data_IF_736629205023
#
_entry.id   IF_736629205023
#
_cell.length_a   1.000
_cell.length_b   1.000
_cell.length_c   1.000
_cell.angle_alpha   90.00
_cell.angle_beta   90.00
_cell.angle_gamma   90.00
#
_symmetry.space_group_name_H-M   'P 1'
#
loop_
_entity.id
_entity.type
_entity.pdbx_description
1 polymer ?
#
# COMPACT_ATOMS: atom_id res chain seq x y z
N UNK A 1 -18.30 14.21 -9.69
CA UNK A 1 -17.45 14.96 -8.83
C UNK A 1 -16.29 14.37 -8.61
N UNK A 2 -15.24 15.57 -9.08
CA UNK A 2 -13.60 15.18 -9.00
C UNK A 2 -13.33 15.30 -7.51
N UNK A 3 -13.53 13.87 -6.60
CA UNK A 3 -13.02 14.03 -5.25
C UNK A 3 -11.47 14.19 -4.91
N UNK A 4 -10.63 15.31 -4.41
CA UNK A 4 -9.57 15.50 -4.29
C UNK A 4 -8.92 14.39 -3.94
N UNK A 5 -7.94 13.47 -4.20
CA UNK A 5 -7.17 12.56 -4.05
C UNK A 5 -6.45 13.21 -2.93
N UNK A 6 -6.39 12.70 -1.52
CA UNK A 6 -5.86 13.32 -0.54
C UNK A 6 -3.88 12.33 -0.78
N UNK A 7 -3.42 12.89 -1.06
CA UNK A 7 -2.11 12.45 -1.56
C UNK A 7 -1.43 11.35 0.23
N UNK A 8 -0.87 10.28 -0.27
CA UNK A 8 -0.15 9.78 1.06
C UNK A 8 0.89 10.41 1.26
N UNK A 9 1.25 11.12 2.32
CA UNK A 9 2.61 11.18 2.79
C UNK A 9 3.26 9.90 3.16
N UNK A 10 4.56 9.43 2.68
CA UNK A 10 5.54 8.87 2.66
C UNK A 10 6.12 9.32 4.09
N UNK A 11 6.61 8.22 4.96
CA UNK A 11 7.08 8.27 6.02
C UNK A 11 7.98 7.02 6.57
N UNK A 12 8.97 7.05 6.04
CA UNK A 12 10.18 6.25 5.76
C UNK A 12 10.34 4.76 4.89
N UNK A 13 9.53 5.75 3.87
CA UNK A 13 9.14 4.73 2.34
C UNK A 13 7.61 3.74 2.65
N UNK A 14 6.73 4.07 3.65
CA UNK A 14 5.58 3.87 3.82
C UNK A 14 4.71 4.72 3.38
N UNK A 15 3.91 4.27 2.54
CA UNK A 15 2.88 5.37 1.95
C UNK A 15 1.38 6.05 3.10
N UNK A 16 1.60 6.49 3.81
CA UNK A 16 0.51 6.62 4.86
C UNK A 16 -0.59 7.50 4.51
N UNK A 17 -1.79 7.45 4.40
CA UNK A 17 -2.85 7.96 4.24
C UNK A 17 -2.95 8.91 5.16
N UNK A 18 -2.96 10.22 4.26
CA UNK A 18 -3.69 11.82 5.27
C UNK A 18 -4.82 12.06 6.07
N UNK A 19 -5.81 11.00 6.55
CA UNK A 19 -6.77 11.30 7.11
C UNK A 19 -6.89 10.85 8.37
N UNK A 20 -8.20 11.56 9.18
CA UNK A 20 -9.20 11.28 9.88
C UNK A 20 -9.73 9.95 9.92
N UNK A 21 -10.11 9.49 11.32
CA UNK A 21 -10.74 7.85 10.96
C UNK A 21 -12.31 8.14 10.07
N UNK A 22 -12.71 9.06 10.01
CA UNK A 22 -13.77 9.20 9.48
C UNK A 22 -14.07 9.73 8.01
N UNK A 23 -12.65 10.47 7.51
CA UNK A 23 -12.57 10.49 6.34
C UNK A 23 -12.18 8.73 5.79
N UNK A 24 -11.22 8.65 6.74
CA UNK A 24 -11.00 6.42 6.37
C UNK A 24 -12.34 5.82 5.98
N UNK A 25 -13.02 6.00 6.71
CA UNK A 25 -14.05 5.30 6.54
C UNK A 25 -14.78 5.70 5.05
N UNK A 26 -15.23 7.20 5.06
CA UNK A 26 -15.80 7.41 3.50
C UNK A 26 -14.81 6.80 2.51
N UNK A 27 -13.36 6.62 2.34
CA UNK A 27 -11.93 6.52 1.57
C UNK A 27 -12.43 4.90 1.31
N UNK A 28 -13.02 4.26 2.45
CA UNK A 28 -13.25 2.75 2.65
C UNK A 28 -14.59 2.26 1.61
N UNK A 29 -15.72 2.87 2.01
CA UNK A 29 -16.78 3.10 1.13
C UNK A 29 -16.52 3.65 -0.03
N UNK A 30 -15.84 4.37 -0.31
CA UNK A 30 -15.43 4.84 -1.89
C UNK A 30 -14.89 3.84 -3.06
N UNK A 31 -13.98 2.57 -2.15
CA UNK A 31 -13.10 1.62 -2.45
C UNK A 31 -14.16 0.76 -2.60
N UNK A 32 -15.36 0.63 -1.95
CA UNK A 32 -16.39 -0.50 -2.29
C UNK A 32 -17.50 -0.44 -3.26
N UNK A 33 -17.46 0.87 -3.45
CA UNK A 33 -18.70 1.36 -4.45
C UNK A 33 -17.89 1.42 -6.01
N UNK A 34 -16.32 1.54 -5.82
CA UNK A 34 -15.36 2.02 -7.34
C UNK A 34 -15.41 0.18 -8.06
N UNK A 35 -15.67 -0.81 -7.33
CA UNK A 35 -15.65 -2.14 -7.89
C UNK A 35 -14.22 -2.30 -7.74
N UNK A 36 -13.80 -3.97 -8.43
CA UNK A 36 -12.37 -4.32 -8.22
C UNK A 36 -12.42 -5.28 -6.54
N UNK A 37 -11.31 -5.42 -6.41
CA UNK A 37 -10.86 -6.02 -5.19
C UNK A 37 -9.43 -4.70 -4.77
N UNK A 38 -9.89 -4.42 -3.29
CA UNK A 38 -9.00 -3.37 -3.05
C UNK A 38 -8.60 -3.70 -1.16
N UNK A 39 -7.29 -3.43 -1.52
CA UNK A 39 -6.51 -3.88 0.17
C UNK A 39 -5.92 -3.00 1.21
N UNK A 40 -6.48 -2.78 2.26
CA UNK A 40 -6.78 -1.69 3.34
C UNK A 40 -5.23 -2.41 4.42
N UNK A 41 -4.63 -1.51 4.62
CA UNK A 41 -3.50 -1.69 5.62
C UNK A 41 -3.39 -1.37 6.59
N UNK A 42 -3.27 -1.38 8.08
CA UNK A 42 -3.50 -0.31 9.22
C UNK A 42 -1.91 -0.88 9.83
N UNK A 43 -0.90 0.24 8.83
CA UNK A 43 0.29 0.09 9.65
C UNK A 43 0.85 0.41 10.22
N UNK A 44 2.17 -0.02 11.59
CA UNK A 44 2.67 0.80 12.76
C UNK A 44 4.03 0.61 12.51
N UNK A 45 4.37 0.78 13.59
CA UNK A 45 6.06 0.63 13.57
C UNK A 45 6.83 -0.95 13.51
N UNK A 46 5.89 -1.59 13.96
CA UNK A 46 6.19 -3.26 13.77
C UNK A 46 5.65 -3.89 11.94
N UNK A 47 5.13 -3.21 11.35
CA UNK A 47 5.16 -3.01 10.06
C UNK A 47 6.09 -2.33 9.27
N UNK A 48 6.79 -1.15 9.54
CA UNK A 48 7.32 -0.60 9.16
C UNK A 48 8.86 -1.58 9.10
N UNK A 49 8.98 -1.89 10.11
CA UNK A 49 10.39 -2.61 10.48
C UNK A 49 10.71 -4.46 9.92
N UNK A 50 8.99 -4.70 9.92
CA UNK A 50 8.94 -6.27 9.29
C UNK A 50 9.35 -5.91 7.69
N UNK A 51 8.51 -4.90 7.36
CA UNK A 51 8.73 -4.14 5.71
C UNK A 51 10.17 -4.28 5.53
N UNK A 52 11.25 -3.85 6.30
CA UNK A 52 12.73 -3.36 6.13
C UNK A 52 13.81 -4.54 5.78
N UNK A 53 12.67 -5.99 5.79
CA UNK A 53 13.86 -7.20 6.15
C UNK A 53 12.63 -8.11 5.11
N UNK A 54 11.53 -7.36 4.97
CA UNK A 54 10.75 -8.48 4.20
C UNK A 54 10.44 -7.75 2.82
N UNK A 55 11.23 -7.55 1.52
CA UNK A 55 10.51 -6.56 0.29
C UNK A 55 9.69 -7.37 -0.42
N UNK A 56 9.25 -8.57 -0.32
CA UNK A 56 7.50 -8.78 -0.56
C UNK A 56 6.53 -8.06 0.30
N UNK A 57 6.91 -8.31 1.51
CA UNK A 57 5.87 -7.42 1.69
C UNK A 57 5.77 -5.78 2.03
N UNK A 58 7.49 -5.38 2.10
CA UNK A 58 6.76 -4.07 1.32
C UNK A 58 6.61 -3.81 -0.08
N UNK A 59 6.42 -4.77 -0.94
CA UNK A 59 5.72 -4.57 -2.22
C UNK A 59 4.18 -4.36 -1.95
N UNK A 60 3.72 -5.34 -1.01
CA UNK A 60 2.42 -5.35 -0.47
C UNK A 60 1.73 -4.31 0.10
N UNK A 61 2.61 -3.64 1.15
CA UNK A 61 2.04 -2.35 1.62
C UNK A 61 1.75 -0.91 0.76
N UNK A 62 2.77 -0.76 -0.47
CA UNK A 62 3.33 0.24 -1.22
C UNK A 62 2.27 -0.32 -2.37
N UNK A 63 1.53 -1.58 -2.55
CA UNK A 63 0.81 -1.65 -3.38
C UNK A 63 -0.66 -2.02 -2.54
N UNK A 64 -1.08 -1.84 -1.51
CA UNK A 64 -2.37 -1.03 -0.93
C UNK A 64 -3.17 -0.01 -1.39
N UNK A 65 -4.65 -0.29 -1.26
CA UNK A 65 -4.91 0.77 -2.00
C UNK A 65 -5.34 1.90 -1.36
N UNK A 66 -5.07 1.51 0.30
CA UNK A 66 -5.22 2.21 1.70
C UNK A 66 -4.20 1.67 2.55
N UNK A 67 -3.50 2.99 3.27
CA UNK A 67 -2.04 2.81 4.26
C UNK A 67 -2.84 3.21 5.19
N UNK A 68 -3.33 2.80 6.07
CA UNK A 68 -3.27 3.87 7.31
C UNK A 68 -2.45 3.46 8.81
N UNK A 69 -2.33 4.95 9.18
CA UNK A 69 -1.14 5.11 10.29
C UNK A 69 -1.63 4.36 11.85
N UNK A 70 -2.08 3.41 11.90
CA UNK A 70 -2.45 2.45 12.95
C UNK A 70 -1.10 2.90 14.38
N UNK A 71 -0.22 3.96 14.24
CA UNK A 71 0.67 4.04 15.52
C UNK A 71 1.60 4.85 15.41
N UNK A 72 0.64 5.58 16.87
CA UNK A 72 1.80 6.99 17.50
C UNK A 72 2.94 7.43 16.77
N UNK A 73 3.67 6.23 16.78
CA UNK A 73 5.46 6.63 16.72
C UNK A 73 5.44 7.13 15.34
N UNK A 74 4.45 6.40 13.80
CA UNK A 74 4.94 7.16 12.29
C UNK A 74 3.92 8.62 12.53
N UNK A 75 2.82 8.51 13.25
CA UNK A 75 2.55 10.36 13.53
C UNK A 75 3.64 10.97 13.95
N UNK A 76 4.38 10.48 15.11
CA UNK A 76 5.59 11.64 15.49
C UNK A 76 6.74 11.70 14.76
N UNK A 77 6.72 10.47 13.59
CA UNK A 77 7.69 11.11 12.72
C UNK A 77 7.18 11.45 11.54
N UNK A 78 6.11 11.49 10.68
CA UNK A 78 5.48 12.77 9.92
C UNK A 78 6.36 13.73 10.94
N UNK A 79 5.48 14.02 11.74
CA UNK A 79 5.96 15.73 12.18
C UNK A 79 7.54 15.89 12.54
N UNK A 80 8.61 14.80 12.43
CA UNK A 80 9.53 15.48 12.52
C UNK A 80 9.88 15.51 11.27
N UNK A 81 9.56 14.73 10.16
CA UNK A 81 9.86 15.08 8.72
C UNK A 81 9.07 16.54 8.13
N UNK A 82 8.51 17.36 9.08
CA UNK A 82 7.42 18.67 8.54
C UNK A 82 6.66 17.84 7.60
N UNK A 83 5.96 17.00 7.99
CA UNK A 83 4.59 16.72 7.19
C UNK A 83 3.51 16.11 7.98
N UNK A 84 2.94 16.46 8.92
CA UNK A 84 2.41 15.79 10.33
C UNK A 84 0.93 15.16 9.63
N UNK A 85 0.61 13.51 9.81
CA UNK A 85 -0.46 13.44 9.79
C UNK A 85 -1.43 13.64 10.40
N UNK A 86 -2.80 13.73 9.87
CA UNK A 86 -3.62 14.26 11.00
C UNK A 86 -4.19 13.10 12.08
N UNK A 87 -4.65 12.09 11.98
CA UNK A 87 -4.69 11.27 12.72
C UNK A 87 -3.70 10.14 12.96
N UNK A 88 -4.42 9.17 14.03
CA UNK A 88 -3.80 8.22 14.40
C UNK A 88 -4.93 7.21 13.86
N UNK A 89 -5.09 6.36 12.79
CA UNK A 89 -6.76 5.54 12.57
C UNK A 89 -5.95 4.04 12.89
N UNK A 90 -6.31 3.36 13.83
CA UNK A 90 -5.86 2.20 14.55
C UNK A 90 -7.24 1.19 14.14
N UNK A 91 -7.20 -0.32 13.55
CA UNK A 91 -8.08 -1.35 13.38
C UNK A 91 -8.42 -1.23 14.32
N UNK A 92 -8.63 -1.16 15.99
CA UNK A 92 -9.41 -1.01 17.15
C UNK A 92 -10.51 -0.31 16.95
N UNK A 93 -10.48 1.03 16.12
CA UNK A 93 -11.16 2.39 16.14
C UNK A 93 -12.11 2.05 14.73
N UNK A 94 -11.15 1.40 13.75
CA UNK A 94 -11.77 1.09 12.53
C UNK A 94 -13.26 0.21 12.50
N UNK A 95 -12.88 -1.09 13.40
CA UNK A 95 -14.02 -2.03 13.40
C UNK A 95 -15.31 -1.49 13.69
N UNK A 96 -15.02 -0.84 14.67
CA UNK A 96 -16.54 -0.48 15.07
C UNK A 96 -17.11 0.93 14.22
N UNK A 97 -16.34 1.32 13.76
CA UNK A 97 -16.98 2.32 12.74
C UNK A 97 -17.50 1.83 11.59
N UNK A 98 -16.80 0.98 11.15
CA UNK A 98 -17.19 -0.14 9.89
C UNK A 98 -18.37 -0.90 10.01
N UNK A 99 -18.69 -1.19 10.94
CA UNK A 99 -19.76 -2.08 11.46
C UNK A 99 -20.86 -0.97 11.66
N UNK A 100 -20.57 0.24 12.64
CA UNK A 100 -21.98 1.48 12.15
C UNK A 100 -22.51 1.67 10.94
N UNK A 101 -20.81 1.86 9.47
CA UNK A 101 -21.19 2.06 8.44
C UNK A 101 -22.19 0.48 8.17
N UNK A 102 -21.75 -0.59 7.98
CA UNK A 102 -22.41 -1.32 7.86
C UNK A 102 -24.08 -1.62 8.07
N UNK A 103 -24.48 -0.69 9.21
CA UNK A 103 -25.80 -1.35 10.22
C UNK A 103 -26.23 0.29 9.55
N UNK A 104 -26.02 1.62 8.65
CA UNK A 104 -26.59 2.47 8.66
C UNK A 104 -26.42 1.83 6.76
N UNK A 105 -25.89 1.27 5.77
CA UNK A 105 -25.55 1.06 4.67
C UNK A 105 -25.92 -0.43 4.21
N UNK A 106 -26.04 -1.50 4.69
CA UNK A 106 -26.23 -2.66 4.57
C UNK A 106 -25.44 -3.79 4.28
N UNK A 107 -23.97 -3.13 4.13
CA UNK A 107 -22.76 -3.59 3.42
C UNK A 107 -22.64 -4.71 4.51
N UNK A 108 -22.24 -5.87 3.96
CA UNK A 108 -22.07 -7.60 4.29
C UNK A 108 -20.39 -7.39 5.07
N UNK A 109 -20.01 -7.67 6.22
CA UNK A 109 -19.01 -8.18 6.79
C UNK A 109 -18.70 -9.45 7.03
N UNK A 110 -17.55 -10.01 6.91
CA UNK A 110 -16.77 -10.86 7.26
C UNK A 110 -15.72 -11.09 8.16
N UNK A 111 -15.65 -11.84 9.16
CA UNK A 111 -14.73 -11.46 10.22
C UNK A 111 -13.55 -13.00 9.72
N UNK A 112 -12.34 -13.53 9.85
CA UNK A 112 -11.88 -14.03 9.05
C UNK A 112 -10.16 -14.06 10.04
N UNK A 113 -10.59 -15.09 10.75
CA UNK A 113 -8.90 -15.41 11.84
C UNK A 113 -9.58 -15.08 13.29
N UNK A 114 -8.76 -14.88 13.83
CA UNK A 114 -8.65 -15.02 15.73
C UNK A 114 -8.49 -16.41 15.92
N UNK A 115 -8.13 -16.65 17.21
CA UNK A 115 -8.52 -17.36 18.51
C UNK A 115 -9.84 -18.05 18.41
N UNK A 116 -9.93 -19.61 17.82
CA UNK A 116 -11.38 -20.33 18.08
C UNK A 116 -11.93 -19.53 19.04
N UNK A 117 -13.46 -19.31 18.18
CA UNK A 117 -14.60 -18.65 19.26
C UNK A 117 -14.29 -16.79 19.45
N UNK A 118 -13.22 -16.85 18.91
CA UNK A 118 -13.11 -15.13 19.14
C UNK A 118 -14.14 -14.32 18.02
N UNK A 119 -14.14 -14.92 16.41
CA UNK A 119 -14.92 -14.40 16.08
C UNK A 119 -16.41 -14.30 16.17
N UNK A 120 -16.81 -15.69 16.26
CA UNK A 120 -17.88 -15.49 16.88
C UNK A 120 -18.64 -15.10 17.60
N UNK A 121 -18.01 -14.93 18.88
CA UNK A 121 -17.83 -13.33 19.95
C UNK A 121 -17.87 -12.18 19.35
N UNK A 122 -17.03 -11.81 18.69
CA UNK A 122 -16.57 -10.80 18.29
C UNK A 122 -18.32 -10.24 17.25
N UNK A 123 -18.35 -11.20 16.48
CA UNK A 123 -19.93 -11.00 15.79
C UNK A 123 -20.79 -10.81 16.50
N UNK A 124 -21.31 -11.60 17.69
CA UNK A 124 -22.16 -11.28 18.93
C UNK A 124 -21.96 -9.45 19.22
N UNK A 125 -20.58 -9.04 19.92
CA UNK A 125 -20.45 -7.74 20.66
C UNK A 125 -20.92 -6.80 19.44
N UNK A 126 -20.55 -7.15 18.22
CA UNK A 126 -20.70 -6.57 17.18
C UNK A 126 -22.57 -5.64 16.91
N UNK A 127 -23.18 -7.08 17.08
CA UNK A 127 -24.47 -7.04 16.44
C UNK A 127 -25.27 -6.31 17.93
N UNK A 128 -24.76 -6.53 19.13
CA UNK A 128 -25.83 -5.95 20.14
C UNK A 128 -25.39 -4.29 20.24
N UNK A 129 -23.54 -4.22 19.87
CA UNK A 129 -23.02 -2.59 19.73
C UNK A 129 -24.17 -1.63 18.66
N UNK A 130 -24.32 -2.32 17.75
CA UNK A 130 -24.95 -1.87 16.31
C UNK A 130 -25.94 -2.60 16.09
N UNK A 131 -26.86 -2.60 16.41
CA UNK A 131 -28.30 -3.02 15.74
C UNK A 131 -28.55 -2.84 14.25
N UNK A 132 -28.74 -3.91 13.50
CA UNK A 132 -28.85 -3.93 11.84
C UNK A 132 -27.19 -3.78 11.54
N UNK A 133 -25.99 -4.70 11.75
CA UNK A 133 -24.73 -4.92 11.55
C UNK A 133 -25.02 -5.97 10.58
N UNK A 134 -24.78 -5.99 8.96
CA UNK A 134 -24.77 -7.13 8.58
C UNK A 134 -23.31 -7.58 8.64
N UNK A 135 -23.54 -8.98 9.50
CA UNK A 135 -22.33 -9.68 9.43
C UNK A 135 -22.64 -10.96 8.72
N UNK A 136 -22.53 -11.33 7.67
CA UNK A 136 -22.36 -12.52 6.64
C UNK A 136 -21.38 -13.15 7.37
N UNK A 137 -20.60 -13.73 7.94
CA UNK A 137 -20.14 -14.92 8.00
C UNK A 137 -18.74 -14.22 9.27
N UNK A 138 -18.71 -14.98 9.59
CA UNK A 138 -17.30 -15.73 10.00
C UNK A 138 -16.78 -17.02 10.13
N UNK A 139 -15.46 -16.90 10.24
CA UNK A 139 -14.47 -18.17 9.92
C UNK A 139 -12.98 -17.91 10.80
N UNK A 140 -12.54 -19.12 11.92
CA UNK A 140 -11.49 -18.96 12.27
C UNK A 140 -10.90 -20.33 11.70
N UNK A 141 -9.75 -20.05 10.74
CA UNK A 141 -8.97 -21.43 10.67
C UNK A 141 -8.23 -21.87 11.78
N UNK A 142 -7.71 -22.99 11.85
CA UNK A 142 -6.94 -23.67 12.55
C UNK A 142 -5.27 -22.88 12.61
N UNK A 143 -4.63 -22.43 13.45
CA UNK A 143 -3.65 -22.08 13.43
C UNK A 143 -2.45 -22.64 12.95
N UNK A 144 -1.88 -22.28 11.65
CA UNK A 144 -1.02 -22.67 10.98
C UNK A 144 -0.29 -21.55 10.22
N UNK A 145 1.02 -21.94 9.70
CA UNK A 145 1.73 -21.32 8.89
C UNK A 145 1.10 -21.02 7.22
N UNK A 146 1.12 -19.79 6.49
CA UNK A 146 0.41 -19.85 4.98
C UNK A 146 0.68 -21.31 4.75
N UNK A 147 1.90 -21.52 4.35
CA UNK A 147 2.20 -22.58 4.03
C UNK A 147 1.36 -24.09 4.42
N UNK A 148 0.73 -23.84 5.35
CA UNK A 148 0.39 -24.99 6.18
C UNK A 148 -1.36 -24.80 5.92
N UNK A 149 -1.52 -23.83 5.71
CA UNK A 149 -3.09 -23.34 5.98
C UNK A 149 -4.00 -23.93 4.53
N UNK A 150 -5.22 -24.59 5.24
CA UNK A 150 -6.14 -24.59 4.56
C UNK A 150 -7.00 -23.49 3.39
N UNK A 151 -6.50 -22.76 2.34
CA UNK A 151 -7.16 -21.59 1.74
C UNK A 151 -8.25 -21.90 1.32
N UNK A 152 -8.69 -23.31 0.88
CA UNK A 152 -9.71 -23.60 -0.05
C UNK A 152 -11.11 -23.36 0.71
N UNK A 153 -10.85 -24.55 1.98
CA UNK A 153 -12.15 -23.92 3.02
C UNK A 153 -13.01 -22.08 3.18
N UNK A 154 -11.40 -21.92 3.93
CA UNK A 154 -11.94 -19.98 3.57
C UNK A 154 -12.07 -19.22 2.65
N UNK A 155 -11.94 -19.54 1.39
CA UNK A 155 -12.08 -19.13 0.65
C UNK A 155 -13.52 -19.52 -0.35
N UNK A 156 -13.87 -20.24 0.08
CA UNK A 156 -15.07 -20.84 -0.50
C UNK A 156 -16.54 -20.61 0.41
N UNK A 157 -16.09 -20.15 1.58
CA UNK A 157 -17.50 -19.84 2.82
C UNK A 157 -17.50 -18.36 2.50
N UNK A 158 -16.03 -17.49 1.93
CA UNK A 158 -16.12 -16.41 1.81
C UNK A 158 -16.94 -15.73 1.01
N UNK A 159 -16.82 -16.54 -0.49
CA UNK A 159 -17.46 -16.68 -1.71
C UNK A 159 -18.62 -16.81 -1.59
N UNK A 160 -19.43 -17.86 -0.70
CA UNK A 160 -20.55 -18.11 -0.88
C UNK A 160 -21.63 -16.78 0.37
N UNK A 161 -21.13 -16.46 1.47
CA UNK A 161 -21.30 -15.39 1.74
C UNK A 161 -21.10 -14.00 1.07
N UNK A 162 -20.55 -13.93 0.02
CA UNK A 162 -20.22 -12.74 -0.91
C UNK A 162 -20.23 -10.98 0.09
N UNK A 163 -19.26 -10.97 0.76
CA UNK A 163 -18.99 -9.66 1.74
C UNK A 163 -18.88 -8.88 0.80
N UNK A 164 -19.22 -7.45 1.12
CA UNK A 164 -18.12 -6.21 0.34
C UNK A 164 -17.10 -5.72 1.41
N UNK A 165 -16.83 -6.28 2.73
CA UNK A 165 -15.82 -5.95 3.62
C UNK A 165 -15.54 -7.42 4.52
N UNK A 166 -14.29 -7.69 4.18
CA UNK A 166 -13.51 -8.90 4.78
C UNK A 166 -12.35 -8.27 5.78
N UNK A 167 -12.57 -9.09 7.37
CA UNK A 167 -11.81 -8.14 8.32
C UNK A 167 -10.87 -9.91 8.54
N UNK A 168 -9.39 -9.10 8.50
CA UNK A 168 -8.45 -10.11 8.66
C UNK A 168 -7.86 -10.35 9.78
N UNK A 169 -7.55 -11.25 10.50
CA UNK A 169 -7.12 -10.82 11.98
C UNK A 169 -5.82 -12.38 12.17
N UNK A 170 -5.43 -12.39 11.02
CA UNK A 170 -4.18 -13.55 11.22
C UNK A 170 -3.10 -12.86 12.27
N UNK A 171 -2.77 -11.28 12.05
CA UNK A 171 -1.66 -10.23 12.49
C UNK A 171 -0.60 -10.23 11.21
N UNK A 172 0.11 -9.10 11.45
CA UNK A 172 1.49 -8.96 10.69
C UNK A 172 2.72 -9.84 10.74
N UNK A 173 3.15 -10.35 9.26
CA UNK A 173 2.94 -10.11 8.16
C UNK A 173 1.68 -11.12 7.74
N UNK A 174 1.34 -11.96 8.27
CA UNK A 174 1.00 -13.19 7.80
C UNK A 174 -0.54 -12.80 6.62
N UNK A 175 -1.25 -11.84 7.63
CA UNK A 175 -2.98 -11.05 7.17
C UNK A 175 -2.54 -10.08 5.60
N UNK A 176 -1.53 -9.52 5.64
CA UNK A 176 -1.04 -8.80 4.37
C UNK A 176 -0.85 -9.94 3.30
N UNK A 177 -0.25 -10.79 3.57
CA UNK A 177 0.38 -11.71 2.69
C UNK A 177 -1.03 -12.44 2.12
N UNK A 178 -1.59 -12.83 3.13
CA UNK A 178 -2.88 -13.71 2.54
C UNK A 178 -4.01 -12.74 2.04
N UNK A 179 -4.11 -11.56 2.48
CA UNK A 179 -5.28 -10.59 1.66
C UNK A 179 -4.63 -10.60 0.12
N UNK A 180 -3.22 -10.35 0.35
CA UNK A 180 -2.67 -10.22 -1.38
C UNK A 180 -2.58 -11.34 -2.19
N UNK A 181 -2.26 -12.70 -1.79
CA UNK A 181 -2.30 -14.13 -1.92
C UNK A 181 -3.79 -14.70 -2.80
N UNK A 182 -5.02 -13.73 -2.24
CA UNK A 182 -6.18 -14.21 -2.61
C UNK A 182 -7.43 -13.47 -2.76
N UNK A 183 -6.76 -12.06 -2.82
CA UNK A 183 -7.97 -10.59 -3.14
C UNK A 183 -9.27 -11.26 -4.04
N UNK A 184 -7.94 -11.64 -5.52
CA UNK A 184 -8.89 -11.50 -6.91
C UNK A 184 -9.93 -12.82 -6.25
N UNK A 185 -9.60 -14.08 -6.04
CA UNK A 185 -9.81 -15.61 -5.84
C UNK A 185 -11.24 -15.16 -4.44
N UNK A 186 -10.70 -14.34 -4.04
CA UNK A 186 -11.65 -14.28 -3.07
C UNK A 186 -13.13 -13.02 -3.68
N UNK A 187 -13.15 -12.43 -4.10
CA UNK A 187 -13.97 -11.11 -4.87
C UNK A 187 -14.51 -10.27 -3.91
N UNK A 188 -13.82 -10.24 -2.78
CA UNK A 188 -14.74 -9.49 -2.20
C UNK A 188 -13.63 -7.84 -2.05
N UNK A 189 -14.53 -6.81 -2.47
CA UNK A 189 -14.47 -5.36 -2.59
C UNK A 189 -13.33 -4.82 -1.92
N UNK A 190 -13.37 -5.08 -0.66
CA UNK A 190 -12.65 -4.31 0.59
C UNK A 190 -11.96 -5.69 1.03
N UNK A 191 -10.75 -6.07 1.39
CA UNK A 191 -9.90 -6.71 2.50
C UNK A 191 -9.23 -6.13 3.26
N UNK A 192 -9.02 -6.09 4.89
CA UNK A 192 -8.78 -5.11 5.80
C UNK A 192 -7.88 -6.70 6.65
N UNK A 193 -6.36 -5.78 6.87
CA UNK A 193 -5.41 -6.57 8.08
C UNK A 193 -6.43 -5.77 9.32
N UNK A 194 -6.98 -6.58 10.23
CA UNK A 194 -7.48 -5.73 11.61
C UNK A 194 -6.64 -6.51 12.83
N UNK A 195 -5.47 -7.33 12.47
CA UNK A 195 -4.48 -8.10 13.73
C UNK A 195 -5.90 -8.10 14.73
N UNK A 196 -4.94 -7.82 15.82
CA UNK A 196 -5.49 -8.42 17.48
C UNK A 196 -7.04 -7.06 17.57
N UNK A 197 -7.51 -6.37 16.95
CA UNK A 197 -8.18 -5.72 17.45
C UNK A 197 -9.90 -6.63 17.46
N UNK A 198 -10.31 -8.01 16.96
CA UNK A 198 -11.17 -8.67 17.32
C UNK A 198 -10.83 -9.13 19.26
N UNK A 199 -9.96 -9.56 19.64
CA UNK A 199 -9.65 -9.57 21.03
C UNK A 199 -9.95 -8.59 21.40
N UNK A 200 -9.66 -7.33 21.38
CA UNK A 200 -10.33 -6.20 21.83
C UNK A 200 -11.44 -5.32 21.84
N UNK A 201 -12.16 -5.99 21.07
CA UNK A 201 -13.40 -6.15 20.91
C UNK A 201 -13.99 -7.20 21.77
N UNK A 202 -13.39 -8.51 21.80
CA UNK A 202 -14.43 -9.50 22.70
C UNK A 202 -13.78 -9.01 24.35
N UNK A 203 -12.98 -8.17 24.34
CA UNK A 203 -12.87 -7.96 25.94
C UNK A 203 -11.46 -9.12 26.32
N UNK A 204 -10.67 -10.11 25.65
CA UNK A 204 -9.58 -10.75 26.03
C UNK A 204 -8.57 -9.92 26.15
N UNK A 205 -8.22 -8.77 25.73
CA UNK A 205 -7.21 -7.86 25.78
C UNK A 205 -8.08 -6.43 26.16
N UNK A 206 -7.28 -5.68 27.17
CA UNK A 206 -8.47 -4.87 27.73
C UNK A 206 -7.35 -3.70 27.18
N UNK A 207 -8.49 -2.57 26.65
CA UNK A 207 -7.90 -1.12 25.84
C UNK A 207 -7.30 -0.48 26.70
N UNK A 208 -5.90 -0.05 26.65
CA UNK A 208 -5.03 0.93 27.17
C UNK A 208 -6.20 2.39 27.76
N UNK A 209 -6.41 2.38 28.54
CA UNK A 209 -7.12 3.58 29.24
C UNK A 209 -6.98 5.16 28.72
N UNK A 210 -8.22 5.40 28.21
CA UNK A 210 -8.55 6.61 27.41
C UNK A 210 -6.74 7.68 27.25
N UNK A 211 -6.64 8.02 28.55
CA UNK A 211 -5.37 9.33 28.29
C UNK A 211 -4.02 8.35 27.54
N UNK A 212 -4.00 6.89 28.23
CA UNK A 212 -2.93 6.58 27.25
C UNK A 212 -2.90 6.60 25.83
N UNK A 213 -4.30 6.22 25.13
CA UNK A 213 -4.97 6.63 23.82
C UNK A 213 -4.15 7.76 23.74
N UNK A 214 -4.71 8.53 23.96
CA UNK A 214 -4.63 9.88 23.81
C UNK A 214 -3.15 10.40 23.48
N UNK A 215 -2.44 9.78 24.56
CA UNK A 215 -1.11 10.55 24.60
C UNK A 215 0.10 9.48 23.78
N UNK A 216 -0.77 8.74 23.03
CA UNK A 216 0.30 7.95 21.77
C UNK A 216 0.59 6.80 23.10
N UNK A 217 0.51 6.71 24.13
CA UNK A 217 1.54 5.70 24.73
C UNK A 217 0.61 3.92 25.26
N UNK A 218 -0.62 3.88 24.54
CA UNK A 218 -1.38 2.65 24.25
C UNK A 218 -0.65 1.83 24.29
N UNK A 219 0.75 1.10 23.19
CA UNK A 219 1.51 0.22 23.38
C UNK A 219 2.11 -0.15 24.94
N UNK A 220 2.59 1.07 25.57
CA UNK A 220 3.18 1.27 26.69
C UNK A 220 2.26 0.01 27.39
N UNK A 221 0.70 0.47 27.63
CA UNK A 221 -0.40 -0.07 28.21
C UNK A 221 -0.17 -1.60 27.71
N UNK A 222 -0.24 -2.36 26.81
CA UNK A 222 -0.87 -3.53 26.32
C UNK A 222 0.65 -4.15 26.60
N UNK A 223 2.16 -3.44 26.54
CA UNK A 223 3.21 -4.60 26.97
C UNK A 223 2.78 -4.66 28.62
N UNK A 224 2.12 -3.61 29.12
CA UNK A 224 2.04 -4.21 30.49
C UNK A 224 1.38 -5.50 31.03
N UNK A 225 0.33 -5.38 29.88
CA UNK A 225 -0.77 -6.90 29.90
C UNK A 225 0.21 -7.89 29.82
N UNK A 226 0.76 -7.81 28.14
CA UNK A 226 1.52 -8.93 28.08
C UNK A 226 3.06 -8.91 27.65
N UNK A 227 3.86 -8.54 28.54
CA UNK A 227 5.51 -8.53 29.00
C UNK A 227 5.95 -9.24 28.15
N UNK A 228 5.74 -11.01 28.53
CA UNK A 228 7.01 -11.79 27.83
C UNK A 228 6.37 -11.97 26.67
N UNK A 229 5.42 -11.28 26.07
CA UNK A 229 5.33 -11.42 24.40
C UNK A 229 5.38 -10.68 23.56
N UNK A 230 5.10 -9.07 24.51
CA UNK A 230 4.96 -7.53 23.60
C UNK A 230 6.51 -6.85 24.13
N UNK A 231 7.25 -6.92 24.87
CA UNK A 231 8.35 -6.37 25.54
C UNK A 231 9.53 -7.08 24.45
N UNK A 232 9.79 -7.75 23.60
CA UNK A 232 10.82 -8.34 22.82
C UNK A 232 10.27 -7.54 21.89
N UNK A 233 9.52 -7.55 21.16
CA UNK A 233 9.03 -6.79 19.90
C UNK A 233 9.18 -6.01 19.93
N UNK A 234 8.82 -4.76 20.90
CA UNK A 234 8.73 -3.14 20.87
C UNK A 234 10.28 -2.90 21.40
N UNK A 235 11.10 -3.40 21.95
CA UNK A 235 12.36 -3.07 21.89
C UNK A 235 12.57 -3.56 20.90
N UNK A 236 12.74 -5.09 19.77
CA UNK A 236 13.18 -4.64 18.10
C UNK A 236 12.69 -3.60 17.56
N UNK A 237 11.68 -3.42 17.86
CA UNK A 237 11.09 -2.19 16.89
C UNK A 237 11.53 -0.76 17.66
N UNK A 238 11.85 -0.08 18.91
CA UNK A 238 12.52 0.96 19.07
C UNK A 238 14.06 1.09 18.49
N UNK A 239 14.43 -0.18 18.84
CA UNK A 239 15.90 -0.15 18.56
C UNK A 239 16.55 -0.52 16.90
N UNK A 240 15.47 -0.94 15.98
CA UNK A 240 15.31 -0.85 14.71
C UNK A 240 14.93 0.95 14.61
N UNK A 241 14.68 1.42 14.79
CA UNK A 241 14.23 2.67 14.78
C UNK A 241 15.11 3.64 14.97
N UNK A 242 15.62 3.82 16.27
CA UNK A 242 16.63 4.46 16.93
C UNK A 242 18.01 4.34 16.11
N UNK A 243 18.11 3.02 15.30
CA UNK A 243 19.37 3.05 14.27
C UNK A 243 18.67 3.87 12.67
N UNK A 244 17.63 3.45 12.56
CA UNK A 244 17.58 4.02 10.94
C UNK A 244 16.86 5.43 10.47
N UNK A 245 16.50 6.03 11.89
CA UNK A 245 15.59 7.27 11.99
C UNK A 245 16.81 8.09 11.71
N UNK A 246 17.86 8.31 12.75
CA UNK A 246 18.69 9.70 12.43
C UNK A 246 19.44 9.29 10.53
N UNK A 247 19.52 8.56 10.13
CA UNK A 247 19.53 8.34 8.76
C UNK A 247 18.70 8.51 7.69
N UNK A 248 17.63 8.52 7.89
CA UNK A 248 16.38 8.86 7.24
C UNK A 248 16.04 10.07 7.40
N UNK A 249 15.86 11.17 8.78
CA UNK A 249 16.24 12.23 9.11
C UNK A 249 17.42 13.20 8.33
N UNK A 250 18.49 12.50 8.09
CA UNK A 250 19.26 13.42 7.68
C UNK A 250 19.26 12.87 5.90
N UNK A 251 19.19 11.82 5.75
CA UNK A 251 18.68 11.78 4.14
C UNK A 251 17.76 13.25 3.18
N UNK A 252 16.44 13.57 4.21
CA UNK A 252 15.71 14.17 4.05
C UNK A 252 15.68 15.87 3.81
N UNK A 253 16.71 15.90 5.03
CA UNK A 253 17.25 17.30 5.66
C UNK A 253 18.49 18.03 4.44
N UNK A 254 19.35 16.85 4.24
CA UNK A 254 20.45 17.32 3.23
C UNK A 254 20.24 17.40 2.19
N UNK A 255 18.46 17.46 1.72
CA UNK A 255 17.83 17.57 0.36
C UNK A 255 17.83 19.70 0.56
N UNK A 256 18.40 20.07 -0.15
CA UNK A 256 17.84 21.60 -0.11
C UNK A 256 16.66 22.03 -1.16
N UNK A 257 15.08 22.37 -1.13
CA UNK A 257 14.18 22.47 -1.56
C UNK A 257 14.75 23.85 -2.92
N UNK A 258 14.54 23.41 -4.56
CA UNK A 258 14.80 24.49 -5.43
C UNK A 258 13.70 26.16 -4.68
N UNK A 259 14.39 27.06 -4.84
CA UNK A 259 13.54 28.42 -4.91
C UNK A 259 12.82 28.93 -5.63
N UNK A 260 13.22 28.39 -7.29
CA UNK A 260 12.50 28.69 -8.41
C UNK A 260 11.27 27.51 -8.28
N UNK A 261 10.63 28.08 -10.13
CA UNK A 261 9.36 27.33 -10.23
C UNK A 261 9.96 25.69 -9.99
N UNK A 262 9.09 24.72 -9.98
CA UNK A 262 8.69 23.24 -10.39
C UNK A 262 8.28 23.69 -11.62
N UNK A 263 8.65 22.54 -12.69
CA UNK A 263 7.69 22.15 -13.48
C UNK A 263 7.86 21.19 -14.02
N UNK A 264 6.53 20.05 -14.57
CA UNK A 264 6.27 18.94 -15.07
C UNK A 264 6.16 19.08 -16.30
N UNK A 265 7.30 18.53 -17.29
CA UNK A 265 7.02 18.55 -18.66
C UNK A 265 6.68 17.07 -19.73
N UNK A 266 5.82 17.15 -20.02
CA UNK A 266 5.33 15.97 -20.36
C UNK A 266 5.86 15.70 -22.25
N UNK A 267 6.01 14.66 -22.42
CA UNK A 267 6.08 13.96 -23.66
C UNK A 267 5.63 12.68 -24.25
N UNK A 268 5.35 12.33 -25.16
CA UNK A 268 4.76 10.65 -25.43
C UNK A 268 5.96 10.57 -26.44
N UNK A 269 6.17 9.01 -26.77
CA UNK A 269 5.87 7.96 -27.80
C UNK A 269 5.63 7.10 -28.05
N UNK A 270 5.72 6.08 -28.99
CA UNK A 270 4.35 5.03 -28.93
C UNK A 270 4.41 3.72 -28.07
N UNK A 271 3.14 4.82 -27.22
CA UNK A 271 2.93 3.59 -25.74
C UNK A 271 3.63 3.95 -24.22
N UNK A 272 4.42 4.58 -24.68
CA UNK A 272 5.26 5.15 -23.01
C UNK A 272 5.00 6.78 -22.87
N UNK A 273 4.89 7.51 -21.69
CA UNK A 273 4.64 8.69 -21.69
C UNK A 273 5.91 8.91 -20.87
N UNK A 274 6.57 10.07 -21.13
CA UNK A 274 8.15 10.27 -20.67
C UNK A 274 7.61 11.86 -19.91
N UNK A 275 7.52 11.43 -17.96
CA UNK A 275 7.48 13.01 -17.44
C UNK A 275 8.73 13.22 -16.65
N UNK A 276 8.99 14.68 -17.07
CA UNK A 276 9.73 15.01 -16.94
C UNK A 276 9.90 16.26 -15.53
N UNK A 277 10.47 15.86 -14.41
CA UNK A 277 9.85 16.68 -13.22
C UNK A 277 11.20 17.21 -13.18
N UNK A 278 11.08 18.57 -12.59
CA UNK A 278 12.25 19.58 -12.60
C UNK A 278 11.76 20.34 -11.13
N UNK A 279 13.24 20.76 -10.48
CA UNK A 279 12.90 21.85 -9.04
C UNK A 279 12.49 20.46 -8.01
N UNK A 280 11.16 20.80 -7.31
CA UNK A 280 11.07 20.17 -5.93
C UNK A 280 9.59 19.14 -6.86
N UNK A 281 9.71 17.96 -6.15
CA UNK A 281 8.52 17.31 -6.26
C UNK A 281 7.90 17.56 -4.79
N UNK A 282 6.70 18.25 -4.73
CA UNK A 282 6.17 18.40 -3.36
C UNK A 282 4.45 18.10 -3.98
N UNK A 283 3.62 19.06 -2.80
CA UNK A 283 1.85 18.97 -3.55
C UNK A 283 1.68 19.26 -4.38
N UNK A 284 2.54 20.85 -4.61
CA UNK A 284 2.14 21.41 -6.00
C UNK A 284 2.47 20.94 -7.53
N UNK A 285 3.33 20.08 -7.79
CA UNK A 285 3.21 19.14 -8.56
C UNK A 285 2.68 17.91 -8.49
N UNK A 286 2.06 17.19 -7.68
CA UNK A 286 1.30 16.19 -7.95
C UNK A 286 -0.11 16.26 -8.74
N UNK A 287 -0.38 17.45 -8.87
CA UNK A 287 -2.11 17.55 -9.78
C UNK A 287 -1.63 17.22 -10.98
N UNK A 288 -0.29 17.55 -11.72
CA UNK A 288 -0.01 16.76 -13.04
C UNK A 288 0.76 15.52 -12.62
N UNK A 289 1.18 15.07 -12.03
CA UNK A 289 1.36 13.79 -11.80
C UNK A 289 0.28 12.89 -11.94
N UNK A 290 -0.73 13.56 -11.31
CA UNK A 290 -2.32 12.80 -11.04
C UNK A 290 -2.97 12.60 -12.77
N UNK A 291 -2.65 13.95 -13.17
CA UNK A 291 -3.31 13.82 -14.61
C UNK A 291 -2.80 13.38 -15.75
N UNK A 292 -1.09 12.86 -15.69
CA UNK A 292 -0.79 12.63 -16.22
C UNK A 292 -0.71 10.75 -15.69
N UNK A 293 -1.41 10.36 -14.64
CA UNK A 293 -1.41 8.52 -14.84
C UNK A 293 -2.89 8.37 -14.80
N UNK A 294 -3.57 9.06 -14.75
CA UNK A 294 -4.92 9.12 -15.43
C UNK A 294 -4.72 8.68 -17.18
N UNK A 295 -4.31 9.83 -17.88
CA UNK A 295 -4.25 9.64 -19.44
C UNK A 295 -3.68 8.39 -19.74
N UNK A 296 -1.88 7.81 -18.86
CA UNK A 296 -1.38 6.87 -18.93
C UNK A 296 -2.75 5.50 -18.49
N UNK A 297 -3.45 5.17 -17.51
CA UNK A 297 -4.71 4.57 -17.15
C UNK A 297 -5.94 4.36 -18.46
N UNK A 298 -6.21 5.30 -19.10
CA UNK A 298 -7.08 5.53 -19.80
C UNK A 298 -6.39 4.82 -21.70
N UNK A 299 -5.57 5.05 -21.51
CA UNK A 299 -4.79 4.96 -23.01
C UNK A 299 -3.84 3.84 -22.61
N UNK A 300 -3.95 3.16 -21.98
CA UNK A 300 -3.14 1.66 -21.76
C UNK A 300 -1.43 2.07 -21.99
N UNK A 301 -1.31 3.21 -21.61
CA UNK A 301 0.94 3.35 -21.94
C UNK A 301 1.65 3.40 -20.54
N UNK A 302 2.37 2.76 -20.64
CA UNK A 302 3.71 3.03 -19.45
C UNK A 302 3.83 4.55 -19.25
N UNK A 303 4.61 4.57 -17.57
CA UNK A 303 5.01 6.00 -17.78
C UNK A 303 6.63 6.01 -17.18
N UNK A 304 7.22 6.81 -17.72
CA UNK A 304 8.55 6.98 -17.27
C UNK A 304 8.43 8.32 -16.67
N UNK A 305 9.07 8.40 -15.42
CA UNK A 305 9.52 9.54 -14.69
C UNK A 305 10.80 9.72 -14.89
N UNK A 306 11.43 11.10 -15.24
CA UNK A 306 12.93 11.32 -15.24
C UNK A 306 13.32 12.76 -13.88
N UNK A 307 13.75 11.95 -13.40
CA UNK A 307 14.17 12.77 -12.12
C UNK A 307 15.50 13.74 -12.38
N UNK A 308 16.32 13.50 -13.48
CA UNK A 308 17.95 14.33 -13.41
C UNK A 308 18.07 15.40 -12.59
N UNK A 309 17.01 16.58 -12.98
CA UNK A 309 16.46 17.67 -12.59
C UNK A 309 16.11 18.01 -11.61
N UNK A 310 15.55 17.20 -11.03
CA UNK A 310 14.67 17.40 -9.30
C UNK A 310 15.94 17.46 -8.61
N UNK A 311 15.33 18.86 -7.40
CA UNK A 311 16.08 18.66 -6.25
C UNK A 311 15.80 18.42 -5.25
N UNK A 312 14.63 18.43 -5.08
CA UNK A 312 14.18 17.95 -3.52
C UNK A 312 12.74 17.31 -3.91
N UNK A 313 12.88 16.46 -2.92
CA UNK A 313 11.34 15.64 -2.64
C UNK A 313 10.54 15.49 -1.51
N UNK A 314 9.60 16.00 -1.40
CA UNK A 314 8.89 16.16 -0.03
C UNK A 314 8.33 15.17 0.29
N UNK A 315 8.07 14.30 1.87
CA UNK A 315 7.17 13.27 2.25
C UNK A 315 5.96 13.24 1.49
N UNK A 316 4.95 14.20 0.84
CA UNK A 316 3.96 14.31 0.00
C UNK A 316 4.46 14.28 -1.34
N UNK A 317 5.56 14.69 -1.75
CA UNK A 317 5.85 14.65 -2.99
C UNK A 317 6.22 12.71 -3.49
N UNK A 318 7.05 12.43 -2.32
CA UNK A 318 7.02 11.05 -2.73
C UNK A 318 6.00 9.97 -2.23
N UNK A 319 4.78 10.24 -1.59
CA UNK A 319 3.72 9.73 -1.18
C UNK A 319 2.98 9.87 -2.66
N UNK A 320 2.94 11.13 -3.24
CA UNK A 320 1.99 11.35 -4.64
C UNK A 320 2.62 9.87 -5.24
N UNK A 321 4.14 10.06 -5.99
CA UNK A 321 4.76 9.03 -6.17
C UNK A 321 4.73 7.81 -6.06
N UNK A 322 4.62 6.97 -4.84
CA UNK A 322 3.92 5.88 -4.61
C UNK A 322 2.35 5.74 -5.30
N UNK A 323 1.39 6.14 -4.20
CA UNK A 323 0.37 6.35 -5.14
C UNK A 323 0.03 6.62 -6.55
N UNK A 324 0.89 7.04 -7.19
CA UNK A 324 0.64 6.77 -8.56
C UNK A 324 1.68 5.30 -9.16
N UNK A 325 2.38 5.00 -8.37
CA UNK A 325 2.89 3.68 -9.03
C UNK A 325 1.87 2.50 -8.81
N UNK A 326 1.15 2.68 -7.63
CA UNK A 326 0.34 1.74 -6.83
C UNK A 326 -1.19 1.93 -8.14
N UNK A 327 -1.64 2.90 -8.39
CA UNK A 327 -2.72 3.23 -9.47
C UNK A 327 -2.22 2.21 -10.81
N UNK A 328 -0.74 2.64 -11.01
CA UNK A 328 -0.72 2.29 -12.70
C UNK A 328 -0.63 0.61 -12.70
N UNK A 329 -0.04 0.00 -11.50
CA UNK A 329 0.24 -1.65 -11.15
C UNK A 329 -0.88 -2.28 -10.75
N UNK A 330 -2.16 -1.65 -10.38
CA UNK A 330 -3.48 -2.21 -10.10
C UNK A 330 -3.88 -2.21 -11.53
N UNK A 331 -4.08 -1.55 -12.62
CA UNK A 331 -4.08 -1.76 -13.87
C UNK A 331 -3.11 -2.65 -14.86
N UNK A 332 -2.64 -3.40 -14.11
CA UNK A 332 -1.60 -4.12 -14.66
C UNK A 332 -0.13 -3.00 -15.87
N UNK A 333 -0.08 -1.70 -15.54
CA UNK A 333 0.89 -0.90 -15.99
C UNK A 333 1.97 -0.75 -14.84
N UNK A 334 2.98 0.10 -15.37
CA UNK A 334 3.99 0.35 -14.73
C UNK A 334 4.84 1.75 -14.80
N UNK A 335 5.60 2.01 -13.84
CA UNK A 335 6.12 3.58 -13.09
C UNK A 335 7.23 3.05 -13.06
N UNK A 336 8.64 3.92 -14.13
CA UNK A 336 9.57 3.57 -14.04
C UNK A 336 10.49 4.95 -13.92
N UNK A 337 11.09 5.32 -12.87
CA UNK A 337 12.24 6.31 -12.66
C UNK A 337 13.30 6.26 -13.77
N UNK A 338 13.86 7.56 -14.04
CA UNK A 338 15.11 7.46 -14.81
C UNK A 338 15.72 8.82 -14.28
N UNK A 339 17.06 8.60 -13.83
CA UNK A 339 17.77 9.64 -13.57
C UNK A 339 17.67 10.28 -12.62
N UNK A 340 17.67 9.35 -11.37
CA UNK A 340 17.26 9.97 -10.55
C UNK A 340 18.64 11.07 -9.35
N UNK A 341 18.65 12.21 -9.05
CA UNK A 341 20.25 12.54 -8.75
C UNK A 341 20.57 11.94 -7.88
N UNK A 342 21.93 11.82 -6.96
CA UNK A 342 22.67 10.97 -6.29
C UNK A 342 22.42 11.44 -4.93
N UNK A 343 21.97 12.57 -4.65
CA UNK A 343 21.55 13.13 -3.01
C UNK A 343 19.69 12.54 -3.05
N UNK A 344 19.08 12.37 -3.81
CA UNK A 344 17.52 11.40 -3.62
C UNK A 344 18.21 9.90 -3.64
N UNK A 345 18.92 9.89 -4.43
CA UNK A 345 19.18 8.22 -4.44
C UNK A 345 19.78 7.51 -2.83
N UNK A 346 20.31 8.61 -1.92
CA UNK A 346 20.67 8.39 -0.46
C UNK A 346 19.08 8.13 0.44
N UNK A 347 18.14 9.02 -0.31
CA UNK A 347 16.60 9.20 0.46
C UNK A 347 16.27 7.92 -0.22
N UNK A 348 16.77 7.70 -1.49
CA UNK A 348 16.02 6.72 -1.73
C UNK A 348 16.36 4.87 -0.98
N UNK A 349 17.29 5.24 -0.52
CA UNK A 349 18.32 3.92 -0.13
C UNK A 349 17.46 4.52 1.45
N UNK A 350 17.96 5.49 2.23
CA UNK A 350 17.80 5.48 3.86
C UNK A 350 16.21 5.12 3.87
N UNK A 351 15.73 5.38 3.25
CA UNK A 351 13.90 5.37 2.97
C UNK A 351 13.62 4.03 2.76
N UNK A 352 14.02 2.75 1.97
CA UNK A 352 14.24 1.98 1.47
C UNK A 352 13.24 1.88 0.13
N UNK A 353 13.06 3.20 -0.55
CA UNK A 353 12.57 3.00 -1.91
C UNK A 353 13.08 2.30 -2.74
N UNK A 354 13.86 2.04 -3.13
CA UNK A 354 14.47 1.33 -3.89
C UNK A 354 14.19 0.07 -4.68
N UNK A 355 13.61 -0.78 -3.72
CA UNK A 355 12.92 -2.29 -4.02
C UNK A 355 11.27 -2.12 -4.13
N UNK A 356 11.08 -0.53 -4.05
CA UNK A 356 9.60 -0.86 -4.69
C UNK A 356 9.66 -0.20 -6.36
N UNK A 357 11.11 0.06 -7.02
CA UNK A 357 11.15 0.41 -7.95
C UNK A 357 11.70 0.03 -9.18
N UNK A 358 12.15 -1.35 -8.12
CA UNK A 358 13.57 -2.03 -8.96
C UNK A 358 13.07 -3.31 -9.96
N UNK A 359 11.40 -3.75 -10.07
CA UNK A 359 10.74 -4.48 -10.42
C UNK A 359 11.19 -4.19 -12.12
N UNK A 360 11.66 -2.85 -12.29
CA UNK A 360 11.40 -2.24 -13.78
C UNK A 360 12.77 -2.30 -14.36
N UNK A 361 13.82 -3.00 -13.76
CA UNK A 361 15.44 -3.53 -13.96
C UNK A 361 15.01 -4.91 -14.92
N UNK A 362 13.76 -5.57 -14.30
CA UNK A 362 13.70 -6.72 -15.23
C UNK A 362 12.90 -6.95 -16.39
N UNK A 363 12.06 -5.85 -16.19
CA UNK A 363 11.12 -5.84 -17.42
C UNK A 363 11.67 -4.89 -18.22
N UNK A 364 12.89 -3.81 -18.04
CA UNK A 364 13.25 -2.99 -19.21
C UNK A 364 14.40 -3.74 -19.72
N UNK A 365 14.99 -4.60 -18.79
CA UNK A 365 15.61 -5.83 -19.84
C UNK A 365 15.03 -7.42 -20.86
N UNK A 366 13.87 -7.22 -20.39
CA UNK A 366 12.53 -8.34 -20.71
C UNK A 366 12.31 -7.37 -22.14
N UNK A 367 11.65 -6.36 -22.04
CA UNK A 367 11.43 -5.44 -23.22
C UNK A 367 12.28 -4.88 -24.34
N UNK A 368 13.70 -4.55 -24.05
CA UNK A 368 14.73 -4.66 -24.55
C UNK A 368 15.64 -6.06 -25.30
N UNK A 369 14.95 -6.84 -24.54
CA UNK A 369 15.08 -8.92 -25.07
C UNK A 369 14.37 -8.31 -26.18
N UNK A 370 12.30 -8.25 -25.84
CA UNK A 370 11.86 -8.55 -27.04
C UNK A 370 11.49 -7.61 -27.65
N UNK A 371 11.99 -6.76 -27.69
CA UNK A 371 11.88 -5.63 -28.59
C UNK A 371 13.42 -5.74 -29.70
N UNK A 372 14.61 -6.12 -29.67
CA UNK A 372 15.46 -7.23 -30.33
C UNK A 372 14.98 -8.43 -30.84
N UNK A 373 14.15 -8.69 -30.49
CA UNK A 373 14.21 -10.05 -30.92
C UNK A 373 12.83 -9.87 -31.87
N UNK A 374 11.65 -9.13 -31.64
CA UNK A 374 11.21 -8.79 -33.05
C UNK A 374 11.61 -8.21 -33.93
N UNK A 375 12.68 -7.24 -33.49
CA UNK A 375 13.12 -6.33 -34.47
C UNK A 375 13.76 -7.46 -35.40
N UNK A 376 14.54 -8.20 -34.95
CA UNK A 376 15.74 -9.62 -35.53
C UNK A 376 14.23 -10.33 -36.57
N UNK A 377 13.31 -10.69 -35.91
CA UNK A 377 12.40 -11.80 -36.61
C UNK A 377 11.61 -10.46 -38.07
N UNK A 378 11.44 -8.99 -37.91
CA UNK A 378 11.05 -8.50 -38.74
C UNK A 378 12.38 -8.30 -39.50
N UNK A 379 13.48 -7.59 -39.60
CA UNK A 379 14.49 -7.92 -40.34
C UNK A 379 15.16 -9.25 -40.94
N UNK A 380 15.04 -10.00 -40.70
CA UNK A 380 14.81 -11.48 -41.32
C UNK A 380 13.99 -12.02 -42.10
N UNK A 381 12.20 -10.96 -41.95
CA UNK A 381 11.25 -11.35 -42.81
C UNK A 381 11.50 -10.58 -44.52
N UNK A 382 12.12 -9.56 -43.79
CA UNK A 382 12.48 -8.50 -44.75
C UNK A 382 13.40 -9.07 -45.50
N UNK A 383 14.70 -9.24 -45.28
CA UNK A 383 15.83 -10.06 -46.10
C UNK A 383 15.42 -11.62 -46.07
N UNK A 384 14.42 -12.32 -46.16
CA UNK A 384 13.99 -13.66 -46.62
C UNK A 384 12.97 -13.41 -47.90
N UNK A 385 12.69 -11.82 -47.95
CA UNK A 385 11.43 -11.84 -48.94
C UNK A 385 11.90 -11.55 -50.36
N UNK A 386 14.05 -10.59 -49.84
CA UNK A 386 14.80 -10.29 -51.29
C UNK A 386 15.31 -11.62 -52.13
N UNK A 387 15.28 -13.08 -51.01
CA UNK A 387 15.63 -14.11 -52.05
C UNK A 387 14.88 -14.76 -52.43
N UNK A 388 14.06 -14.50 -53.08
CA UNK A 388 12.96 -15.25 -53.86
C UNK A 388 12.47 -14.71 -54.87
N UNK A 389 13.10 -13.85 -54.84
CA UNK A 389 13.08 -12.71 -56.68
C UNK A 389 14.19 -13.45 -57.81
N UNK A 390 14.96 -13.83 -57.53
CA UNK A 390 16.02 -14.46 -58.38
C UNK A 390 16.35 -16.07 -58.76
N UNK A 391 15.28 -16.65 -59.08
CA UNK A 391 15.16 -18.08 -59.49
C UNK A 391 14.10 -18.19 -60.77
N UNK A 392 14.07 -17.53 -61.27
CA UNK A 392 13.29 -18.12 -62.26
C UNK A 392 13.57 -16.78 -63.81
N UNK A 393 14.41 -17.27 -64.39
CA UNK A 393 14.79 -17.38 -65.67
C UNK A 393 16.42 -18.09 -66.13
N UNK A 394 15.66 -19.20 -66.95
CA UNK A 394 17.10 -19.65 -67.51
C UNK A 394 17.15 -20.99 -67.39
N UNK A 395 15.67 -22.13 -68.29
CA UNK A 395 16.12 -23.22 -69.17
C UNK A 395 15.01 -23.70 -69.36
#
# INVERSE_FOLDING_TARGET
MSTKLNHSVAVMGLPLANVTANEAVDQIESLILSGGTHQVATANLDFWLNSLNDVHLHRIIAGCSLVLPDGMPLVWISRLLGKPLKERVSGADLVPQLAELSAKKGYGIYLLGGKPGVAERATKVLQEMYPGVNIVGHHAPPLADLERMDHGDALDRIRAAKPDILMVAFGNPKQEKWIRMHAKRSGVPVSIGIGGSMDMLVGDVQRAPVWMQRSGLEWLGRCLQEPARLFPRYARNFSGLALKLPLALMAQFLQRPHRGPSAVNRSGDAGIVHLHLQGNLESETSPALDRTVNSCIAEGQLLVVHMQHLAYASPEGLGALLDARQRLLATGLSLTLAGVPARLKLLFSAWCLEPLFDEFKLERERFALDYKTKKSAQFARLVGKDNNIAVESEI
#
